data_IF_239910848523
#
_entry.id   IF_239910848523
#
_cell.length_a   1.000
_cell.length_b   1.000
_cell.length_c   1.000
_cell.angle_alpha   90.00
_cell.angle_beta   90.00
_cell.angle_gamma   90.00
#
_symmetry.space_group_name_H-M   'P 1'
#
loop_
_entity.id
_entity.type
_entity.pdbx_description
1 polymer ?
#
# COMPACT_ATOMS: atom_id res chain seq x y z
N UNK A 1 16.57 12.74 -9.40
CA UNK A 1 16.37 11.16 -10.56
C UNK A 1 16.13 10.37 -9.07
N UNK A 2 15.35 9.38 -9.47
CA UNK A 2 15.41 8.25 -8.41
C UNK A 2 16.77 7.60 -8.82
N UNK A 3 16.93 6.89 -7.42
CA UNK A 3 18.47 5.72 -7.75
C UNK A 3 18.02 4.78 -8.43
N UNK A 4 18.96 4.27 -8.67
CA UNK A 4 18.93 2.51 -9.66
C UNK A 4 18.60 2.25 -8.73
N UNK A 5 18.67 1.33 -7.60
CA UNK A 5 17.88 0.80 -6.27
C UNK A 5 16.50 0.80 -6.33
N UNK A 6 16.27 2.39 -6.48
CA UNK A 6 14.85 2.76 -6.36
C UNK A 6 13.99 2.15 -7.42
N UNK A 7 14.51 2.22 -8.81
CA UNK A 7 13.87 1.97 -10.09
C UNK A 7 13.66 0.40 -10.16
N UNK A 8 14.57 -0.75 -9.59
CA UNK A 8 14.53 -1.91 -9.42
C UNK A 8 13.69 -2.35 -8.33
N UNK A 9 13.36 -1.85 -6.79
CA UNK A 9 12.57 -1.81 -6.13
C UNK A 9 11.29 -1.46 -6.71
N UNK A 10 11.13 -0.50 -7.53
CA UNK A 10 9.82 0.02 -8.38
C UNK A 10 9.19 -1.27 -9.16
N UNK A 11 10.32 -2.16 -10.29
CA UNK A 11 10.11 -2.72 -10.95
C UNK A 11 9.76 -3.99 -10.17
N UNK A 12 10.44 -4.53 -8.53
CA UNK A 12 10.22 -5.71 -8.70
C UNK A 12 8.65 -5.08 -7.43
N UNK A 13 8.74 -4.33 -7.31
CA UNK A 13 6.50 -4.34 -6.48
C UNK A 13 6.20 -4.46 -7.85
N UNK A 14 5.88 -3.42 -9.04
CA UNK A 14 5.34 -4.14 -10.16
C UNK A 14 5.38 -5.34 -10.59
N UNK A 15 6.16 -6.05 -10.02
CA UNK A 15 5.92 -7.62 -10.92
C UNK A 15 5.57 -9.06 -9.54
N UNK A 16 6.07 -8.44 -8.14
CA UNK A 16 5.70 -9.78 -7.05
C UNK A 16 4.76 -8.66 -5.81
N UNK A 17 4.48 -7.38 -6.14
CA UNK A 17 3.54 -6.62 -5.13
C UNK A 17 4.45 -6.33 -3.59
N UNK A 18 4.88 -7.57 -3.54
CA UNK A 18 5.81 -7.44 -2.54
C UNK A 18 7.32 -7.36 -2.16
N UNK A 19 7.78 -6.41 -1.83
CA UNK A 19 9.44 -6.29 -1.73
C UNK A 19 9.58 -6.27 -0.46
N UNK A 20 10.89 -7.32 0.04
CA UNK A 20 11.91 -6.79 1.38
C UNK A 20 13.29 -6.76 0.88
N UNK A 21 13.39 -5.09 2.07
CA UNK A 21 14.34 -4.61 1.66
C UNK A 21 15.21 -4.92 2.87
N UNK A 22 16.36 -5.84 3.15
CA UNK A 22 17.52 -5.98 3.97
C UNK A 22 18.83 -5.84 3.49
N UNK A 23 19.23 -5.33 4.90
CA UNK A 23 20.81 -4.78 4.49
C UNK A 23 21.04 -4.12 6.28
N UNK A 24 22.50 -4.13 6.61
CA UNK A 24 22.83 -3.62 7.51
C UNK A 24 22.65 -2.47 8.57
N UNK A 25 22.53 -2.09 9.84
CA UNK A 25 22.04 -0.35 9.82
C UNK A 25 22.84 0.23 9.09
N UNK A 26 22.54 2.23 8.77
CA UNK A 26 23.28 2.34 8.29
C UNK A 26 23.33 2.45 6.75
N UNK A 27 22.96 1.07 5.79
CA UNK A 27 23.09 1.33 4.59
C UNK A 27 22.29 2.26 3.55
N UNK A 28 21.29 2.90 4.07
CA UNK A 28 20.46 3.76 3.22
C UNK A 28 19.24 3.44 2.94
N UNK A 29 18.45 1.89 3.59
CA UNK A 29 17.21 1.31 3.59
C UNK A 29 16.10 2.80 3.71
N UNK A 30 16.49 3.28 5.15
CA UNK A 30 15.09 4.48 4.94
C UNK A 30 15.50 5.30 4.22
N UNK A 31 16.29 5.96 3.17
CA UNK A 31 16.27 6.84 2.19
C UNK A 31 15.73 6.32 1.09
N UNK A 32 16.49 4.34 0.74
CA UNK A 32 15.39 4.19 -0.73
C UNK A 32 13.79 3.97 -0.40
N UNK A 33 13.42 3.52 0.74
CA UNK A 33 12.05 3.86 1.31
C UNK A 33 11.67 4.90 0.56
N UNK A 34 12.01 5.88 1.08
CA UNK A 34 11.54 7.28 1.00
C UNK A 34 11.88 7.83 -0.58
N UNK A 35 12.23 7.04 -1.19
CA UNK A 35 12.44 7.46 -2.46
C UNK A 35 11.50 7.18 -3.48
N UNK A 36 11.16 5.73 -3.18
CA UNK A 36 10.38 4.46 -3.69
C UNK A 36 8.70 5.27 -2.97
N UNK A 37 8.39 5.77 -1.82
CA UNK A 37 6.97 6.38 -1.20
C UNK A 37 7.43 7.55 -2.35
N UNK A 38 7.73 8.16 -2.37
CA UNK A 38 7.42 9.75 -3.29
C UNK A 38 7.48 9.36 -4.78
N UNK A 39 8.71 8.11 -5.81
CA UNK A 39 8.51 7.95 -6.95
C UNK A 39 6.98 6.99 -6.78
N UNK A 40 6.74 6.42 -6.21
CA UNK A 40 4.80 6.03 -6.47
C UNK A 40 3.61 6.56 -6.01
N UNK A 41 4.20 7.94 -4.89
CA UNK A 41 2.91 8.89 -5.11
C UNK A 41 2.35 9.48 -5.95
N UNK A 42 3.49 10.37 -6.56
CA UNK A 42 3.69 11.69 -7.95
C UNK A 42 3.80 10.71 -9.09
N UNK A 43 3.92 9.10 -9.29
CA UNK A 43 4.10 8.56 -10.74
C UNK A 43 5.04 8.67 -11.56
N UNK A 44 6.20 9.36 -10.65
CA UNK A 44 7.29 10.03 -11.31
C UNK A 44 8.17 8.69 -12.03
N UNK A 45 8.16 8.82 -13.49
CA UNK A 45 8.86 7.90 -14.37
C UNK A 45 7.73 6.76 -14.86
N UNK A 46 6.79 6.51 -14.45
CA UNK A 46 5.34 5.81 -14.71
C UNK A 46 4.93 6.50 -15.90
N UNK A 47 5.45 7.81 -16.60
CA UNK A 47 4.34 8.00 -17.87
C UNK A 47 4.33 7.08 -18.51
N UNK A 48 2.94 6.86 -19.03
CA UNK A 48 2.55 5.66 -20.20
C UNK A 48 3.29 6.09 -21.23
N UNK A 49 4.45 4.54 -21.58
CA UNK A 49 4.61 4.96 -23.03
C UNK A 49 3.63 5.23 -24.21
N UNK A 50 3.60 6.18 -24.70
CA UNK A 50 2.19 6.07 -25.76
C UNK A 50 1.46 6.95 -25.57
N UNK A 51 0.91 7.99 -24.37
CA UNK A 51 -0.04 8.96 -24.58
C UNK A 51 0.36 9.84 -25.94
N UNK A 52 -1.00 10.29 -26.42
CA UNK A 52 -0.60 11.24 -27.75
C UNK A 52 0.07 12.65 -26.97
N UNK A 53 1.17 12.96 -27.90
CA UNK A 53 1.58 14.43 -27.01
C UNK A 53 0.33 15.29 -26.51
N UNK A 54 0.72 16.08 -25.54
CA UNK A 54 0.20 17.06 -25.20
C UNK A 54 0.36 18.35 -25.99
N UNK A 55 -0.44 18.92 -26.69
CA UNK A 55 -0.51 19.80 -26.99
C UNK A 55 -0.52 21.06 -26.64
N UNK A 56 0.51 21.68 -26.35
CA UNK A 56 0.51 23.15 -25.43
C UNK A 56 -0.60 24.05 -26.20
N UNK A 57 -1.55 24.51 -25.45
CA UNK A 57 -2.76 25.32 -25.19
C UNK A 57 -2.16 26.22 -26.15
N UNK A 58 -1.27 26.47 -26.37
CA UNK A 58 -0.42 28.39 -27.07
C UNK A 58 0.32 27.63 -28.37
N UNK A 59 0.68 26.47 -28.68
CA UNK A 59 0.95 26.30 -29.83
C UNK A 59 1.99 26.35 -30.20
N UNK A 60 3.44 25.91 -29.09
CA UNK A 60 4.53 25.67 -28.55
C UNK A 60 4.83 23.96 -29.14
N UNK A 61 6.14 23.45 -29.10
CA UNK A 61 7.13 22.81 -29.42
C UNK A 61 6.43 21.55 -28.36
N UNK A 62 5.99 20.17 -28.65
CA UNK A 62 5.74 18.82 -28.11
C UNK A 62 6.15 18.71 -27.20
N UNK A 63 5.77 19.03 -25.84
CA UNK A 63 6.72 18.44 -24.64
C UNK A 63 7.56 17.01 -24.68
N UNK A 64 8.34 16.72 -24.75
CA UNK A 64 9.11 15.61 -24.41
C UNK A 64 8.63 14.81 -23.35
N UNK A 65 7.84 13.50 -23.43
CA UNK A 65 7.39 12.70 -22.33
C UNK A 65 8.84 12.51 -21.59
N UNK A 66 8.39 12.47 -20.08
CA UNK A 66 9.46 13.23 -19.19
C UNK A 66 10.62 12.14 -18.80
N UNK A 67 11.77 12.91 -18.97
CA UNK A 67 13.16 12.31 -19.20
C UNK A 67 13.23 11.55 -17.53
N UNK A 68 13.06 9.99 -17.96
CA UNK A 68 12.91 9.68 -16.48
C UNK A 68 12.30 8.27 -16.05
N UNK A 69 11.36 8.25 -17.40
CA UNK A 69 10.40 7.02 -17.49
C UNK A 69 11.35 5.44 -17.53
N UNK A 70 11.21 4.77 -16.20
CA UNK A 70 11.78 3.40 -16.48
C UNK A 70 11.33 2.34 -17.12
N UNK A 71 12.36 1.92 -17.69
CA UNK A 71 11.71 1.01 -18.90
C UNK A 71 11.48 -0.41 -18.15
N UNK A 72 10.76 -0.94 -18.71
CA UNK A 72 9.50 -2.12 -18.12
C UNK A 72 8.99 -1.96 -17.09
N UNK A 73 8.23 -0.62 -16.70
CA UNK A 73 7.05 -0.20 -15.74
C UNK A 73 5.57 -0.41 -16.48
N UNK A 74 4.94 -1.17 -16.29
CA UNK A 74 3.47 -0.65 -16.71
C UNK A 74 2.95 0.62 -16.47
N UNK A 75 2.70 1.59 -17.04
CA UNK A 75 1.86 2.73 -16.92
C UNK A 75 0.52 2.19 -15.71
N UNK A 76 1.07 3.05 -14.92
CA UNK A 76 0.24 3.42 -13.67
C UNK A 76 -1.93 3.33 -13.98
N UNK A 77 -2.57 2.47 -14.26
CA UNK A 77 -3.88 2.97 -14.24
C UNK A 77 -4.46 3.16 -13.61
N UNK A 78 -4.15 3.72 -11.90
CA UNK A 78 -4.81 4.21 -10.91
C UNK A 78 -3.99 5.24 -10.42
N UNK A 79 -4.68 6.44 -10.35
CA UNK A 79 -3.96 7.24 -10.11
C UNK A 79 -3.77 8.42 -9.21
N UNK A 80 -4.92 7.86 -8.27
CA UNK A 80 -5.24 8.41 -6.79
C UNK A 80 -4.10 7.07 -5.67
N UNK A 81 -2.78 7.81 -5.72
CA UNK A 81 -1.43 6.72 -5.65
C UNK A 81 -1.68 7.33 -3.90
N UNK A 82 -1.46 6.70 -2.59
CA UNK A 82 -0.95 7.06 -1.38
C UNK A 82 -0.02 5.93 -0.79
N UNK A 83 0.67 6.04 0.00
CA UNK A 83 1.99 5.76 0.97
C UNK A 83 1.63 5.67 2.45
N UNK A 84 1.11 3.98 2.60
CA UNK A 84 0.93 4.17 4.64
C UNK A 84 2.26 3.89 4.88
N UNK A 85 2.47 4.05 5.72
CA UNK A 85 3.75 3.74 7.00
C UNK A 85 3.21 3.36 8.30
N UNK A 86 3.78 2.50 8.74
CA UNK A 86 4.03 1.52 9.72
C UNK A 86 5.72 1.65 10.26
N UNK A 87 5.45 1.19 11.26
CA UNK A 87 6.97 0.67 12.50
C UNK A 87 6.54 -0.08 13.25
N UNK A 88 7.45 -1.89 13.25
CA UNK A 88 7.50 -2.63 14.23
C UNK A 88 8.39 -2.32 15.05
N UNK A 89 7.21 -2.40 16.43
CA UNK A 89 8.24 -2.63 17.94
C UNK A 89 7.57 -3.66 18.49
N UNK A 90 8.49 -4.19 19.81
CA UNK A 90 7.71 -5.20 20.24
C UNK A 90 6.27 -5.52 20.85
N UNK A 91 6.07 -4.05 20.92
CA UNK A 91 4.31 -3.73 21.31
C UNK A 91 3.08 -3.38 20.45
N UNK A 92 3.69 -3.45 19.42
CA UNK A 92 2.75 -3.77 17.89
C UNK A 92 1.41 -4.79 17.91
N UNK A 93 0.40 -4.29 17.50
CA UNK A 93 -0.75 -5.47 17.56
C UNK A 93 -1.61 -5.38 16.87
N UNK A 94 -1.88 -6.84 16.27
CA UNK A 94 -2.91 -6.86 15.46
C UNK A 94 -4.04 -5.82 15.43
N UNK A 95 -4.51 -5.15 16.17
CA UNK A 95 -5.56 -4.30 16.19
C UNK A 95 -4.96 -2.79 15.60
N UNK A 96 -3.75 -2.67 15.85
CA UNK A 96 -3.53 -1.21 15.42
C UNK A 96 -2.97 -1.79 13.95
N UNK A 97 -2.79 -2.89 13.28
CA UNK A 97 -2.74 -3.12 11.98
C UNK A 97 -3.11 -3.29 11.16
N UNK A 98 -4.39 -3.95 11.98
CA UNK A 98 -5.36 -4.28 10.84
C UNK A 98 -6.72 -3.66 11.47
N UNK A 99 -7.59 -4.41 12.99
CA UNK A 99 -8.64 -3.85 13.31
C UNK A 99 -8.59 -3.99 14.92
N UNK A 100 -9.35 -3.32 15.70
CA UNK A 100 -9.72 -3.90 16.88
C UNK A 100 -10.30 -2.57 17.78
N UNK A 101 -10.73 -3.09 19.21
CA UNK A 101 -11.34 -2.64 19.99
C UNK A 101 -10.36 -1.89 20.85
N UNK A 102 -10.65 -0.28 21.40
CA UNK A 102 -9.66 0.05 22.02
C UNK A 102 -10.55 1.11 22.65
N UNK A 103 -10.68 1.37 24.24
CA UNK A 103 -11.84 2.45 25.23
C UNK A 103 -11.88 3.71 24.03
N UNK A 104 -12.71 4.12 24.14
CA UNK A 104 -13.13 5.59 23.57
C UNK A 104 -12.12 6.35 24.74
N UNK A 105 -11.46 7.41 24.17
CA UNK A 105 -10.63 9.11 25.13
C UNK A 105 -12.48 9.44 25.13
N UNK A 106 -13.04 10.20 24.13
CA UNK A 106 -13.83 11.11 24.11
C UNK A 106 -15.28 10.46 24.64
N UNK A 107 -15.99 10.45 26.27
CA UNK A 107 -17.39 9.99 26.29
C UNK A 107 -18.14 10.97 26.05
N UNK A 108 -18.86 10.73 25.05
CA UNK A 108 -19.98 11.18 24.65
C UNK A 108 -21.29 10.75 25.77
N UNK A 109 -21.76 11.41 26.20
CA UNK A 109 -23.03 11.27 27.48
C UNK A 109 -23.88 9.89 27.53
N UNK A 110 -23.90 9.25 26.02
CA UNK A 110 -24.52 8.07 25.40
C UNK A 110 -23.93 7.00 24.74
N UNK A 111 -22.48 7.12 24.60
CA UNK A 111 -21.86 6.39 23.85
C UNK A 111 -21.09 4.83 23.80
N UNK A 112 -20.76 4.10 23.18
CA UNK A 112 -20.24 3.28 24.49
C UNK A 112 -18.94 3.49 24.41
N UNK A 113 -18.44 2.46 25.56
CA UNK A 113 -17.21 3.17 26.32
C UNK A 113 -16.01 2.15 25.61
N UNK A 114 -16.33 1.96 24.27
CA UNK A 114 -15.23 1.70 23.55
C UNK A 114 -15.48 1.98 21.85
N UNK A 115 -14.06 1.57 21.14
CA UNK A 115 -14.11 2.36 19.75
C UNK A 115 -13.28 1.37 18.60
N UNK A 116 -13.62 0.72 17.77
CA UNK A 116 -12.98 0.15 16.69
C UNK A 116 -11.66 1.11 16.09
N UNK A 117 -10.39 0.25 15.87
CA UNK A 117 -9.58 1.19 15.52
C UNK A 117 -9.50 1.08 14.09
N UNK A 118 -9.50 1.54 12.98
CA UNK A 118 -8.75 1.16 11.63
C UNK A 118 -7.18 1.39 11.44
N UNK A 119 -7.07 0.05 11.26
CA UNK A 119 -5.14 -0.31 11.47
C UNK A 119 -4.76 0.71 9.81
N UNK A 120 -3.59 -0.32 10.17
CA UNK A 120 -2.72 0.50 8.75
C UNK A 120 -3.03 0.09 7.46
N UNK A 121 -3.22 -1.43 7.78
CA UNK A 121 -3.04 -2.10 6.65
C UNK A 121 -4.43 -2.15 6.06
N UNK A 122 -5.82 -1.81 7.20
CA UNK A 122 -6.94 -2.00 6.65
C UNK A 122 -6.83 -0.69 5.91
N UNK A 123 -6.66 0.56 6.36
CA UNK A 123 -6.73 1.77 5.63
C UNK A 123 -6.09 2.04 4.28
N UNK A 124 -4.88 1.21 4.43
CA UNK A 124 -4.52 1.66 2.65
C UNK A 124 -5.18 -0.06 2.09
N UNK A 125 -5.74 -0.95 2.21
CA UNK A 125 -6.64 -1.54 1.66
C UNK A 125 -7.99 -0.58 1.13
N UNK A 126 -8.69 -0.24 2.27
CA UNK A 126 -9.86 0.67 1.91
C UNK A 126 -9.44 1.68 1.08
N UNK A 127 -8.01 2.39 0.61
CA UNK A 127 -7.76 2.97 0.00
C UNK A 127 -7.42 2.81 -1.58
N UNK A 128 -7.34 1.10 -1.60
CA UNK A 128 -6.28 0.38 -3.00
C UNK A 128 -7.71 0.05 -3.47
N UNK A 129 -9.23 -0.40 -2.54
CA UNK A 129 -10.57 -0.48 -3.05
C UNK A 129 -11.11 0.42 -3.86
N UNK A 130 -10.57 1.96 -3.68
CA UNK A 130 -11.05 2.75 -4.30
C UNK A 130 -10.90 2.41 -6.16
N UNK A 131 -11.79 3.29 -7.15
CA UNK A 131 -11.96 2.68 -8.18
C UNK A 131 -10.97 3.62 -8.61
N UNK A 132 -10.48 4.47 -8.52
CA UNK A 132 -9.10 5.32 -8.92
C UNK A 132 -7.96 5.38 -8.06
N UNK A 133 -7.98 4.09 -6.44
CA UNK A 133 -6.90 4.06 -5.58
C UNK A 133 -5.92 3.23 -5.99
N UNK A 134 -4.80 3.07 -5.52
CA UNK A 134 -3.97 2.32 -5.39
C UNK A 134 -2.57 3.05 -3.94
N UNK A 135 -2.41 1.44 -3.06
CA UNK A 135 -1.90 2.35 -2.20
C UNK A 135 -0.25 0.91 -2.39
N UNK A 136 0.67 1.95 -1.68
CA UNK A 136 2.09 1.29 -0.88
C UNK A 136 1.86 1.62 0.54
N UNK A 137 1.95 0.09 1.37
CA UNK A 137 2.01 -0.08 2.67
C UNK A 137 3.54 -0.31 2.80
N UNK A 138 4.29 0.34 3.58
CA UNK A 138 5.84 0.55 3.87
C UNK A 138 5.76 -0.06 5.68
N UNK A 139 6.36 -0.85 6.07
CA UNK A 139 6.59 -1.56 7.33
C UNK A 139 8.21 -1.28 7.42
N UNK A 140 8.24 -0.05 8.33
CA UNK A 140 9.78 -0.52 8.76
C UNK A 140 10.08 -1.37 9.94
N UNK A 141 11.10 -2.30 10.23
CA UNK A 141 11.83 -2.67 11.13
C UNK A 141 10.89 -3.72 11.70
N UNK A 142 10.36 -4.20 10.70
CA UNK A 142 9.55 -5.81 10.61
C UNK A 142 9.89 -6.81 11.60
N UNK A 143 11.14 -6.99 11.64
CA UNK A 143 12.05 -8.03 11.89
C UNK A 143 12.17 -7.01 13.81
N UNK A 144 11.61 -6.36 14.89
CA UNK A 144 11.49 -5.53 15.58
C UNK A 144 10.26 -6.52 16.45
N UNK A 145 9.44 -6.33 15.82
CA UNK A 145 8.04 -6.70 16.11
C UNK A 145 7.53 -8.30 15.85
N UNK A 146 6.66 -9.15 16.62
CA UNK A 146 6.42 -10.20 16.56
C UNK A 146 5.17 -10.02 14.86
N UNK A 147 5.60 -10.45 14.02
CA UNK A 147 5.11 -10.15 12.61
C UNK A 147 3.72 -10.76 12.35
N UNK A 148 4.28 -12.16 12.53
CA UNK A 148 2.96 -13.02 12.23
C UNK A 148 1.60 -13.01 13.19
N UNK A 149 1.92 -12.44 14.48
CA UNK A 149 0.94 -11.89 15.52
C UNK A 149 0.09 -10.91 15.13
N UNK A 150 1.03 -9.74 14.89
CA UNK A 150 0.47 -8.73 13.95
C UNK A 150 -0.34 -8.71 12.68
N UNK A 151 0.22 -9.72 11.62
CA UNK A 151 -0.63 -10.10 10.57
C UNK A 151 -1.61 -10.96 10.82
N UNK A 152 -1.30 -11.22 11.97
CA UNK A 152 -2.82 -12.61 11.77
C UNK A 152 -3.11 -13.46 10.79
N UNK A 153 -4.22 -13.50 10.30
CA UNK A 153 -4.45 -13.97 8.86
C UNK A 153 -4.08 -13.79 7.48
N UNK A 154 -3.94 -12.55 7.89
CA UNK A 154 -3.44 -11.89 6.84
C UNK A 154 -2.15 -11.74 6.14
N UNK A 155 -1.05 -12.49 7.00
CA UNK A 155 -0.17 -13.11 6.42
C UNK A 155 0.33 -13.15 5.03
N UNK A 156 -0.84 -14.68 4.96
CA UNK A 156 -0.74 -15.39 3.57
C UNK A 156 -1.39 -14.70 2.39
N UNK A 157 -2.79 -13.69 2.94
CA UNK A 157 -3.26 -13.00 2.05
C UNK A 157 -2.51 -11.59 1.31
N UNK A 158 -1.53 -11.21 2.03
CA UNK A 158 -0.65 -10.71 1.07
C UNK A 158 0.52 -10.96 -0.14
N UNK A 159 0.44 -12.17 -0.51
CA UNK A 159 0.56 -12.53 -1.65
C UNK A 159 -0.05 -12.38 -2.91
N UNK A 160 0.46 -11.82 -4.04
CA UNK A 160 0.15 -11.32 -4.75
C UNK A 160 -1.45 -12.28 -5.76
N UNK A 161 -1.07 -13.52 -5.33
CA UNK A 161 -1.92 -14.15 -5.80
C UNK A 161 -3.35 -14.89 -5.12
N UNK A 162 -3.13 -14.44 -4.30
CA UNK A 162 -4.19 -14.46 -2.70
C UNK A 162 -5.03 -13.37 -2.54
N UNK A 163 -4.81 -12.38 -3.07
CA UNK A 163 -5.64 -10.89 -3.33
C UNK A 163 -6.84 -11.30 -4.11
N UNK A 164 -7.91 -10.30 -4.32
CA UNK A 164 -8.72 -10.13 -5.29
C UNK A 164 -8.16 -9.32 -6.81
N UNK A 165 -8.92 -9.64 -7.96
CA UNK A 165 -8.43 -9.36 -9.04
C UNK A 165 -8.72 -8.19 -9.15
N UNK A 166 -7.69 -7.81 -10.10
CA UNK A 166 -8.02 -6.00 -10.45
C UNK A 166 -9.85 -5.14 -10.41
N UNK A 167 -10.50 -5.61 -10.92
CA UNK A 167 -11.94 -5.58 -10.85
C UNK A 167 -12.21 -5.81 -9.37
N UNK A 168 -12.05 -6.22 -8.39
CA UNK A 168 -12.50 -6.94 -7.26
C UNK A 168 -13.26 -8.05 -7.00
N UNK A 169 -13.12 -8.77 -8.36
CA UNK A 169 -13.71 -10.26 -8.35
C UNK A 169 -13.07 -11.12 -7.51
N UNK A 170 -13.53 -11.79 -7.14
CA UNK A 170 -12.52 -13.20 -6.18
C UNK A 170 -11.85 -13.99 -6.85
N UNK A 171 -10.81 -14.72 -6.67
CA UNK A 171 -10.62 -15.60 -7.74
C UNK A 171 -10.36 -16.93 -6.86
N UNK A 172 -9.85 -17.77 -7.74
CA UNK A 172 -9.77 -19.41 -7.16
C UNK A 172 -9.30 -19.39 -6.26
N UNK A 173 -7.82 -18.51 -6.03
CA UNK A 173 -6.30 -18.60 -4.61
C UNK A 173 -7.23 -17.60 -3.83
N UNK A 174 -7.70 -16.60 -4.17
CA UNK A 174 -8.07 -15.55 -2.99
C UNK A 174 -8.28 -16.27 -1.52
N UNK A 175 -7.30 -15.58 -0.69
CA UNK A 175 -7.41 -15.69 0.39
C UNK A 175 -8.55 -14.55 1.52
N UNK A 176 -9.28 -15.42 2.40
CA UNK A 176 -9.59 -14.66 2.78
C UNK A 176 -9.46 -14.91 4.50
N UNK A 177 -9.50 -13.85 5.25
CA UNK A 177 -9.34 -13.99 6.63
C UNK A 177 -10.41 -13.14 7.63
N UNK A 178 -10.20 -13.43 8.76
CA UNK A 178 -11.36 -12.82 9.72
C UNK A 178 -11.26 -11.81 10.33
N UNK A 179 -11.55 -10.65 10.43
CA UNK A 179 -11.51 -9.68 11.21
C UNK A 179 -12.55 -8.85 11.50
N UNK A 180 -12.34 -7.60 12.43
CA UNK A 180 -13.45 -6.67 12.79
C UNK A 180 -13.72 -5.74 11.95
N UNK A 181 -14.99 -5.33 11.79
CA UNK A 181 -15.68 -4.30 10.64
C UNK A 181 -15.26 -3.48 11.30
N UNK A 182 -14.43 -1.40 11.24
CA UNK A 182 -14.66 -1.05 12.10
C UNK A 182 -15.31 0.01 11.74
N UNK A 183 -16.73 -0.56 10.72
CA UNK A 183 -17.93 0.29 10.25
C UNK A 183 -18.80 -0.46 11.09
N UNK A 184 -19.36 -1.39 10.87
CA UNK A 184 -20.11 -2.52 11.52
C UNK A 184 -20.28 -2.92 12.82
N UNK A 185 -18.80 -3.14 12.70
CA UNK A 185 -18.67 -3.87 14.50
C UNK A 185 -18.54 -5.26 14.60
N UNK A 186 -19.28 -5.69 13.31
CA UNK A 186 -19.12 -7.20 13.57
C UNK A 186 -17.88 -8.29 12.78
N UNK A 187 -17.72 -9.05 12.80
CA UNK A 187 -16.48 -10.14 12.32
C UNK A 187 -16.78 -10.09 11.19
N UNK A 188 -15.78 -9.85 10.30
CA UNK A 188 -16.13 -10.12 8.58
C UNK A 188 -15.20 -10.84 7.89
N UNK A 189 -15.38 -11.51 6.91
CA UNK A 189 -14.41 -12.17 6.32
C UNK A 189 -13.96 -11.32 5.38
N UNK A 190 -12.42 -11.01 5.26
CA UNK A 190 -12.17 -9.80 4.15
C UNK A 190 -10.86 -10.41 3.52
N UNK A 191 -10.83 -9.58 2.18
CA UNK A 191 -9.79 -10.22 1.28
C UNK A 191 -8.87 -8.75 1.49
N UNK A 192 -7.55 -9.03 0.47
CA UNK A 192 -6.37 -7.91 -0.15
C UNK A 192 -6.97 -7.71 -1.16
N UNK A 193 -7.27 -6.23 -1.51
CA UNK A 193 -7.45 -5.99 -2.89
C UNK A 193 -6.28 -5.93 -3.87
N UNK A 194 -6.06 -6.30 -5.16
CA UNK A 194 -4.71 -6.16 -5.99
C UNK A 194 -4.18 -5.03 -5.75
N UNK A 195 -4.42 -4.14 -5.71
CA UNK A 195 -3.83 -2.58 -6.01
C UNK A 195 -2.84 -2.20 -4.23
N UNK A 196 -3.25 -2.79 -3.66
CA UNK A 196 -2.16 -2.96 -2.31
C UNK A 196 -0.57 -2.97 -2.36
#
# INVERSE_FOLDING_TARGET
MASEDCKQALKLLARSRNVLVSGAPGTGKSKLLAEVALAFETAFGLAPAGGPPQLNPMGGIPIPPAAGAVKDIPAPTKMDRKVFRTVFHQNSKYRDFLSGITPAVNKVAAGPDFTIVKGTLYRASEHAKGANGAALLIIDEINRGPAVQVFGGAIVAIESDKRLASDGAKLAETQFFEMLDPVSGDVIEYALPHDL
#
